data_IF_662931723664
#
_entry.id   IF_662931723664
#
_cell.length_a   1.000
_cell.length_b   1.000
_cell.length_c   1.000
_cell.angle_alpha   90.00
_cell.angle_beta   90.00
_cell.angle_gamma   90.00
#
_symmetry.space_group_name_H-M   'P 1'
#
loop_
_entity.id
_entity.type
_entity.pdbx_description
1 polymer ?
#
# COMPACT_ATOMS: atom_id res chain seq x y z
N UNK A 1 -34.32 18.57 -50.91
CA UNK A 1 -32.76 17.36 -50.47
C UNK A 1 -32.14 17.94 -49.00
N UNK A 2 -31.87 17.95 -47.85
CA UNK A 2 -31.63 18.27 -46.55
C UNK A 2 -29.86 18.16 -47.13
N UNK A 3 -29.09 19.38 -47.23
CA UNK A 3 -27.76 19.51 -46.55
C UNK A 3 -27.24 18.26 -46.06
N UNK A 4 -26.07 17.68 -46.20
CA UNK A 4 -24.92 17.38 -45.98
C UNK A 4 -24.96 17.65 -44.14
N UNK A 5 -24.73 19.21 -44.19
CA UNK A 5 -24.62 19.34 -42.52
C UNK A 5 -25.77 19.60 -41.72
N UNK A 6 -26.93 19.56 -42.07
CA UNK A 6 -28.38 18.93 -41.41
C UNK A 6 -27.82 17.58 -41.39
N UNK A 7 -27.90 16.89 -42.05
CA UNK A 7 -28.15 15.16 -42.09
C UNK A 7 -26.80 14.70 -40.94
N UNK A 8 -25.33 15.56 -40.74
CA UNK A 8 -24.60 14.89 -40.05
C UNK A 8 -24.98 15.85 -38.64
N UNK A 9 -25.73 17.07 -38.34
CA UNK A 9 -26.51 16.91 -36.91
C UNK A 9 -27.46 16.65 -36.49
N UNK A 10 -28.76 15.36 -37.54
CA UNK A 10 -29.20 15.01 -37.10
C UNK A 10 -29.13 13.14 -36.71
N UNK A 11 -27.72 12.83 -36.88
CA UNK A 11 -26.62 11.71 -36.92
C UNK A 11 -26.59 11.50 -35.30
N UNK A 12 -26.15 12.92 -34.81
CA UNK A 12 -25.28 13.58 -33.90
C UNK A 12 -26.35 13.83 -32.53
N UNK A 13 -27.31 14.61 -32.67
CA UNK A 13 -28.50 14.63 -32.12
C UNK A 13 -29.21 12.96 -31.31
N UNK A 14 -29.29 12.42 -32.51
CA UNK A 14 -29.45 10.85 -32.55
C UNK A 14 -28.94 9.99 -31.62
N UNK A 15 -26.92 9.96 -31.47
CA UNK A 15 -26.20 9.37 -31.09
C UNK A 15 -26.49 9.65 -29.66
N UNK A 16 -26.73 11.18 -29.02
CA UNK A 16 -26.44 11.81 -27.77
C UNK A 16 -27.60 11.32 -27.50
N UNK A 17 -28.72 11.09 -27.78
CA UNK A 17 -30.09 10.61 -27.11
C UNK A 17 -30.09 8.96 -26.93
N UNK A 18 -29.38 8.25 -27.89
CA UNK A 18 -29.38 6.85 -27.65
C UNK A 18 -27.71 6.97 -26.47
N UNK A 19 -26.94 7.54 -26.40
CA UNK A 19 -26.09 7.62 -25.11
C UNK A 19 -26.68 8.41 -23.93
N UNK A 20 -27.47 8.92 -23.77
CA UNK A 20 -28.66 9.40 -22.81
C UNK A 20 -29.12 8.61 -21.88
N UNK A 21 -29.56 7.79 -23.11
CA UNK A 21 -31.20 6.65 -22.62
C UNK A 21 -30.02 5.11 -22.45
N UNK A 22 -28.98 4.96 -22.70
CA UNK A 22 -28.02 3.97 -22.47
C UNK A 22 -27.74 4.39 -21.06
N UNK A 23 -27.13 5.76 -20.72
CA UNK A 23 -26.61 5.83 -19.29
C UNK A 23 -27.45 5.52 -18.23
N UNK A 24 -28.81 6.10 -19.06
CA UNK A 24 -30.05 6.20 -17.68
C UNK A 24 -30.45 4.92 -17.52
N UNK A 25 -30.28 4.30 -18.52
CA UNK A 25 -30.48 2.84 -18.00
C UNK A 25 -29.54 1.51 -17.30
N UNK A 26 -28.22 2.18 -17.07
CA UNK A 26 -26.76 1.95 -16.59
C UNK A 26 -27.21 2.10 -15.15
N UNK A 27 -28.31 3.41 -14.64
CA UNK A 27 -28.39 4.17 -13.81
C UNK A 27 -29.41 3.10 -12.65
N UNK A 28 -30.56 2.57 -12.90
CA UNK A 28 -31.47 1.67 -12.60
C UNK A 28 -30.63 0.63 -11.89
N UNK A 29 -30.45 0.78 -10.64
CA UNK A 29 -30.32 -0.61 -9.89
C UNK A 29 -30.50 -2.14 -10.42
N UNK A 30 -29.92 -3.00 -10.84
CA UNK A 30 -29.93 -4.22 -10.72
C UNK A 30 -30.30 -4.81 -10.44
N UNK A 31 -31.52 -5.09 -10.57
CA UNK A 31 -32.53 -6.33 -9.87
C UNK A 31 -32.28 -7.63 -9.88
N UNK A 32 -31.22 -7.76 -10.33
CA UNK A 32 -30.05 -9.14 -10.44
C UNK A 32 -29.19 -9.37 -8.93
N UNK A 33 -28.86 -8.22 -8.24
CA UNK A 33 -28.34 -8.11 -6.93
C UNK A 33 -29.06 -8.52 -6.28
N UNK A 34 -28.82 -9.39 -5.01
CA UNK A 34 -29.34 -9.64 -4.15
C UNK A 34 -29.85 -8.20 -2.84
N UNK A 35 -30.99 -8.53 -2.61
CA UNK A 35 -31.37 -7.52 -1.30
C UNK A 35 -30.24 -7.91 -0.22
N UNK A 36 -29.89 -6.60 0.46
CA UNK A 36 -29.64 -7.00 1.94
C UNK A 36 -30.04 -8.34 2.53
N UNK A 37 -31.24 -8.52 2.28
CA UNK A 37 -31.90 -9.48 2.81
C UNK A 37 -31.57 -10.87 2.49
N UNK A 38 -31.03 -11.12 1.37
CA UNK A 38 -30.85 -12.43 0.57
C UNK A 38 -29.76 -12.72 1.17
N UNK A 39 -28.54 -12.15 1.16
CA UNK A 39 -27.03 -12.25 1.56
C UNK A 39 -27.50 -12.90 2.76
N UNK A 40 -27.41 -12.00 4.07
CA UNK A 40 -27.80 -12.57 5.43
C UNK A 40 -28.30 -14.01 5.05
N UNK A 41 -29.33 -14.65 4.43
CA UNK A 41 -29.44 -15.88 4.34
C UNK A 41 -28.82 -16.91 3.58
N UNK A 42 -27.78 -16.42 2.93
CA UNK A 42 -26.82 -17.27 2.70
C UNK A 42 -25.10 -17.48 3.29
N UNK A 43 -25.71 -16.52 4.11
CA UNK A 43 -24.30 -16.24 5.02
C UNK A 43 -23.33 -15.64 4.44
N UNK A 44 -23.70 -14.81 3.21
CA UNK A 44 -23.13 -14.20 2.15
C UNK A 44 -22.92 -12.54 3.13
N UNK A 45 -21.48 -11.84 2.95
CA UNK A 45 -21.58 -10.33 3.67
C UNK A 45 -21.40 -9.33 2.50
N UNK A 46 -22.50 -8.13 2.74
CA UNK A 46 -22.45 -7.43 1.93
C UNK A 46 -21.19 -6.34 1.60
N UNK A 47 -20.76 -6.22 1.13
CA UNK A 47 -19.44 -5.81 0.64
C UNK A 47 -19.49 -3.72 0.41
N UNK A 48 -18.68 -2.94 1.21
CA UNK A 48 -18.54 -1.63 1.06
C UNK A 48 -17.91 -1.11 -0.36
N UNK A 49 -18.17 -0.93 -1.08
CA UNK A 49 -17.63 -0.66 -2.35
C UNK A 49 -16.91 0.73 -2.29
N UNK A 50 -17.50 1.58 -1.50
CA UNK A 50 -16.59 3.25 -1.04
C UNK A 50 -15.33 3.27 -0.23
N UNK A 51 -15.46 1.93 0.72
CA UNK A 51 -14.31 1.57 1.66
C UNK A 51 -13.05 1.10 0.37
N UNK A 52 -13.83 -0.51 -0.18
CA UNK A 52 -13.12 -0.73 -1.01
C UNK A 52 -11.89 0.24 -2.45
N UNK A 53 -12.80 0.96 -2.58
CA UNK A 53 -12.45 2.04 -3.90
C UNK A 53 -11.29 3.13 -3.45
N UNK A 54 -11.76 3.47 -2.69
CA UNK A 54 -10.64 4.03 -1.43
C UNK A 54 -8.94 3.87 -1.41
N UNK A 55 -9.25 2.13 -0.61
CA UNK A 55 -8.22 1.76 -0.57
C UNK A 55 -7.60 1.05 -1.51
N UNK A 56 -7.94 0.46 -2.07
CA UNK A 56 -7.51 -0.71 -3.35
C UNK A 56 -7.25 -0.30 -4.55
N UNK A 57 -6.26 -0.22 -4.89
CA UNK A 57 -5.90 0.08 -6.57
C UNK A 57 -6.07 -1.21 -7.32
N UNK A 58 -7.16 -1.43 -7.35
CA UNK A 58 -7.33 -2.41 -8.58
C UNK A 58 -7.71 -2.15 -9.63
N UNK A 59 -7.94 -2.74 -10.90
CA UNK A 59 -7.72 -2.33 -12.11
C UNK A 59 -9.26 -3.05 -12.46
N UNK A 60 -9.61 -3.85 -11.64
CA UNK A 60 -10.57 -4.82 -11.84
C UNK A 60 -11.44 -4.79 -11.03
N UNK A 61 -12.98 -5.90 -11.41
CA UNK A 61 -14.31 -5.40 -10.48
C UNK A 61 -14.06 -5.36 -9.25
N UNK A 62 -14.80 -4.54 -8.20
CA UNK A 62 -14.58 -5.04 -6.70
C UNK A 62 -15.87 -5.59 -6.55
N UNK A 63 -16.01 -6.43 -5.57
CA UNK A 63 -17.02 -7.52 -5.02
C UNK A 63 -18.39 -5.89 -4.67
N UNK A 64 -19.74 -7.10 -5.12
CA UNK A 64 -20.95 -6.78 -4.33
C UNK A 64 -20.63 -7.25 -2.47
N UNK A 65 -20.85 -8.93 -2.23
CA UNK A 65 -20.72 -9.18 -1.28
C UNK A 65 -19.07 -10.05 -1.32
N UNK A 66 -18.98 -10.58 -0.09
CA UNK A 66 -17.99 -11.49 0.03
C UNK A 66 -18.61 -12.77 0.35
N UNK A 67 -17.98 -14.48 -0.05
CA UNK A 67 -18.77 -15.23 0.62
C UNK A 67 -17.91 -16.29 0.59
N UNK A 68 -17.84 -16.83 1.60
CA UNK A 68 -17.09 -17.85 2.48
C UNK A 68 -16.27 -18.58 1.32
N UNK A 69 -14.97 -18.73 1.61
CA UNK A 69 -14.02 -19.75 0.64
C UNK A 69 -13.12 -20.75 1.05
N UNK A 70 -13.85 -21.52 1.03
CA UNK A 70 -12.54 -23.44 1.24
C UNK A 70 -10.63 -22.77 1.10
N UNK A 71 -10.09 -23.40 2.39
CA UNK A 71 -8.79 -23.37 1.89
C UNK A 71 -8.21 -24.32 2.49
N UNK A 72 -7.26 -24.87 2.03
CA UNK A 72 -6.37 -26.07 2.84
C UNK A 72 -5.05 -25.28 3.27
N UNK A 73 -5.04 -25.04 4.74
CA UNK A 73 -3.73 -24.73 5.21
C UNK A 73 -2.38 -25.14 4.71
N UNK A 74 -1.65 -24.24 3.90
CA UNK A 74 -0.26 -24.49 3.90
C UNK A 74 0.91 -25.40 4.48
N UNK A 75 0.67 -24.97 6.24
CA UNK A 75 1.48 -25.39 6.71
C UNK A 75 1.12 -26.84 7.57
N UNK A 76 0.05 -26.82 8.03
CA UNK A 76 -0.79 -28.20 8.72
C UNK A 76 -1.71 -29.46 7.65
N UNK A 77 -1.70 -28.40 6.53
CA UNK A 77 -3.00 -29.52 5.33
C UNK A 77 -4.30 -28.99 6.05
N UNK A 78 -4.48 -28.77 7.09
CA UNK A 78 -6.30 -28.44 7.34
C UNK A 78 -7.30 -27.73 6.41
N UNK A 79 -8.21 -28.88 6.63
CA UNK A 79 -9.17 -28.15 5.61
C UNK A 79 -10.41 -27.03 6.45
N UNK A 80 -10.11 -25.96 6.12
CA UNK A 80 -10.80 -24.29 6.68
C UNK A 80 -11.83 -23.17 6.01
N UNK A 81 -12.45 -22.82 6.36
CA UNK A 81 -13.06 -21.87 5.65
C UNK A 81 -12.67 -20.38 6.10
N UNK A 82 -12.46 -19.65 5.23
CA UNK A 82 -12.35 -18.18 4.96
C UNK A 82 -13.89 -17.60 4.96
N UNK A 83 -14.43 -17.24 6.33
CA UNK A 83 -15.63 -16.83 6.33
C UNK A 83 -15.71 -15.12 5.69
N UNK A 84 -17.07 -15.46 5.19
CA UNK A 84 -17.48 -13.54 4.45
C UNK A 84 -17.09 -12.76 5.43
N UNK A 85 -17.22 -12.87 7.00
CA UNK A 85 -17.21 -11.79 7.64
C UNK A 85 -15.69 -11.63 8.20
N UNK A 86 -15.19 -12.74 7.94
CA UNK A 86 -13.45 -12.80 8.25
C UNK A 86 -12.88 -11.95 6.73
N UNK A 87 -13.36 -12.17 5.74
CA UNK A 87 -13.23 -11.42 4.21
C UNK A 87 -13.37 -9.68 4.63
N UNK A 88 -14.86 -9.59 4.70
CA UNK A 88 -15.15 -8.31 5.21
C UNK A 88 -14.49 -7.71 6.05
N UNK A 89 -13.77 -7.86 7.03
CA UNK A 89 -12.64 -7.13 8.19
C UNK A 89 -11.75 -6.91 7.73
N UNK A 90 -10.94 -8.10 6.73
CA UNK A 90 -9.78 -8.12 6.35
C UNK A 90 -9.44 -6.83 5.48
N UNK A 91 -11.01 -7.05 4.19
CA UNK A 91 -10.51 -6.08 3.33
C UNK A 91 -10.90 -4.45 3.78
N UNK A 92 -11.99 -3.83 4.45
CA UNK A 92 -12.74 -2.73 4.99
C UNK A 92 -12.39 -2.69 6.39
N UNK A 93 -11.64 -2.97 7.10
CA UNK A 93 -10.98 -2.45 8.27
C UNK A 93 -9.73 -2.81 8.41
N UNK A 94 -9.32 -3.66 7.85
CA UNK A 94 -7.64 -3.72 8.06
C UNK A 94 -7.11 -3.01 6.90
N UNK A 95 -7.69 -2.75 5.99
CA UNK A 95 -7.38 -2.17 4.29
C UNK A 95 -6.76 -3.15 3.43
N UNK A 96 -6.80 -4.62 3.95
CA UNK A 96 -5.96 -5.84 2.70
C UNK A 96 -6.46 -5.62 1.38
N UNK A 97 -5.21 -5.69 0.69
CA UNK A 97 -5.82 -5.99 -0.71
C UNK A 97 -6.72 -6.91 -1.20
N UNK A 98 -7.79 -6.66 -1.88
CA UNK A 98 -8.88 -7.10 -2.48
C UNK A 98 -8.33 -8.80 -2.96
N UNK A 99 -7.44 -8.66 -3.42
CA UNK A 99 -6.84 -10.00 -4.11
C UNK A 99 -6.28 -10.69 -3.00
N UNK A 100 -5.89 -10.59 -1.81
CA UNK A 100 -5.40 -11.11 -0.58
C UNK A 100 -6.37 -12.49 -0.72
N UNK A 101 -5.76 -13.59 0.12
CA UNK A 101 -6.35 -14.78 0.23
C UNK A 101 -6.19 -15.54 1.69
N UNK A 102 -6.92 -15.84 2.22
CA UNK A 102 -6.13 -16.85 3.51
C UNK A 102 -5.66 -18.10 3.28
N UNK A 103 -4.98 -18.21 3.58
CA UNK A 103 -3.40 -19.67 3.16
C UNK A 103 -3.31 -20.44 4.39
N UNK A 104 -3.59 -19.59 5.68
CA UNK A 104 -3.41 -20.62 7.09
C UNK A 104 -4.35 -20.49 7.72
N UNK A 105 -4.13 -21.66 8.76
CA UNK A 105 -5.27 -21.77 9.50
C UNK A 105 -4.50 -20.87 10.79
N UNK A 106 -5.75 -20.40 11.78
CA UNK A 106 -5.31 -19.45 13.08
C UNK A 106 -4.48 -20.25 13.89
N UNK A 107 -3.99 -21.36 13.71
CA UNK A 107 -3.31 -22.19 15.00
C UNK A 107 -2.07 -22.07 14.29
N UNK A 108 -1.74 -22.19 12.80
CA UNK A 108 -0.11 -21.99 12.16
C UNK A 108 0.21 -20.58 11.95
N UNK A 109 -0.96 -19.53 12.06
CA UNK A 109 -0.87 -18.19 11.96
C UNK A 109 -0.08 -17.91 13.42
N UNK A 110 -0.48 -18.62 14.72
CA UNK A 110 -0.34 -17.72 15.96
C UNK A 110 1.61 -18.22 16.23
N UNK A 111 1.23 -20.18 15.46
CA UNK A 111 2.46 -20.41 16.08
C UNK A 111 3.99 -20.05 15.06
N UNK A 112 3.42 -19.39 14.03
CA UNK A 112 4.49 -18.28 13.52
C UNK A 112 4.66 -17.41 13.92
N UNK A 113 3.42 -16.25 14.72
CA UNK A 113 4.02 -14.73 15.09
C UNK A 113 5.17 -15.57 16.25
N UNK A 114 4.76 -16.41 16.93
CA UNK A 114 5.91 -17.14 17.91
C UNK A 114 6.99 -17.30 17.92
N UNK A 115 7.12 -18.21 16.71
CA UNK A 115 8.41 -18.17 16.26
C UNK A 115 9.44 -17.05 15.88
N UNK A 116 8.64 -16.28 14.88
CA UNK A 116 8.92 -14.75 14.64
C UNK A 116 10.06 -14.47 15.86
N UNK A 117 8.62 -14.30 16.59
CA UNK A 117 9.31 -13.48 17.92
C UNK A 117 10.20 -14.08 18.98
N UNK A 118 10.46 -15.43 18.82
CA UNK A 118 11.02 -15.96 19.84
C UNK A 118 12.89 -16.36 19.01
N UNK A 119 13.18 -15.64 17.57
CA UNK A 119 14.23 -15.53 16.66
C UNK A 119 15.30 -14.76 17.60
N UNK A 120 16.50 -15.78 17.45
CA UNK A 120 17.65 -15.39 18.20
C UNK A 120 18.44 -13.58 17.74
N UNK A 121 18.69 -13.48 18.33
CA UNK A 121 19.87 -12.13 17.99
C UNK A 121 20.83 -13.08 17.24
N UNK A 122 20.54 -11.71 15.98
CA UNK A 122 21.69 -12.07 14.36
C UNK A 122 20.92 -12.72 13.32
N UNK A 123 19.96 -13.60 13.60
CA UNK A 123 18.98 -13.91 12.45
C UNK A 123 18.24 -12.79 11.56
N UNK A 124 17.99 -11.46 11.87
CA UNK A 124 17.54 -10.90 11.60
C UNK A 124 18.78 -9.47 11.33
N UNK A 125 20.22 -9.61 10.86
CA UNK A 125 20.69 -8.42 11.13
C UNK A 125 20.39 -7.20 10.19
N UNK A 126 19.39 -7.53 9.49
CA UNK A 126 18.97 -5.90 8.73
C UNK A 126 18.07 -5.18 9.84
N UNK A 127 17.63 -5.51 10.08
CA UNK A 127 15.96 -4.97 11.36
C UNK A 127 17.29 -4.86 12.46
N UNK A 128 18.66 -5.35 13.30
CA UNK A 128 18.92 -5.19 13.70
C UNK A 128 19.65 -3.82 13.82
N UNK A 129 20.22 -3.88 12.69
CA UNK A 129 21.31 -2.68 12.12
C UNK A 129 20.18 -1.26 11.76
N UNK A 130 19.24 -1.53 11.60
CA UNK A 130 18.26 -0.30 11.39
C UNK A 130 17.73 -0.08 12.48
N UNK A 131 16.94 -0.74 13.63
CA UNK A 131 16.85 -0.54 15.18
C UNK A 131 18.43 -0.22 15.91
N UNK A 132 19.59 -0.16 15.79
CA UNK A 132 20.75 0.37 15.96
C UNK A 132 20.85 2.00 15.26
N UNK A 133 20.63 2.26 14.14
CA UNK A 133 21.02 3.37 13.44
C UNK A 133 19.91 4.48 13.89
N UNK A 134 18.30 4.20 14.30
CA UNK A 134 17.35 4.55 15.16
C UNK A 134 17.76 4.80 15.70
N UNK A 135 18.36 4.17 17.09
CA UNK A 135 18.89 4.54 18.22
C UNK A 135 19.88 5.53 18.59
N UNK A 136 20.59 4.95 17.36
CA UNK A 136 21.72 6.69 17.13
C UNK A 136 21.13 7.72 16.79
N UNK A 137 20.69 7.82 16.09
CA UNK A 137 19.90 9.22 15.88
C UNK A 137 18.82 9.68 16.74
N UNK A 138 18.42 8.85 17.77
CA UNK A 138 17.73 8.79 19.21
C UNK A 138 18.70 9.94 19.99
N UNK A 139 20.13 9.49 20.04
CA UNK A 139 21.15 9.64 21.30
C UNK A 139 21.57 10.75 20.48
N UNK A 140 22.79 11.20 21.39
CA UNK A 140 23.19 12.79 21.42
C UNK A 140 24.90 11.92 20.48
N UNK A 141 25.16 12.99 19.30
CA UNK A 141 26.19 12.36 18.68
C UNK A 141 27.59 12.18 18.67
N UNK A 142 27.91 10.88 18.68
CA UNK A 142 29.09 10.44 19.44
C UNK A 142 30.34 10.71 18.23
N UNK A 143 31.49 10.06 18.25
CA UNK A 143 32.64 9.83 17.24
C UNK A 143 32.29 8.38 16.58
N UNK A 144 32.20 7.44 17.33
CA UNK A 144 31.48 6.71 16.82
C UNK A 144 30.35 6.16 16.31
N UNK A 145 29.12 6.73 16.89
CA UNK A 145 28.13 7.31 16.37
C UNK A 145 28.05 7.57 14.64
N UNK A 146 28.79 8.54 14.23
CA UNK A 146 29.13 9.22 13.28
C UNK A 146 29.53 8.46 11.87
N UNK A 147 30.90 7.36 12.63
CA UNK A 147 31.57 6.51 12.00
C UNK A 147 30.24 5.59 11.35
N UNK A 148 29.02 4.81 11.86
CA UNK A 148 28.52 4.02 11.97
C UNK A 148 27.65 4.68 10.88
N UNK A 149 27.51 5.70 11.24
CA UNK A 149 26.26 6.54 10.37
C UNK A 149 27.12 6.68 8.67
N UNK A 150 28.09 6.86 8.79
CA UNK A 150 29.03 6.86 7.87
C UNK A 150 29.31 5.43 6.89
N UNK A 151 29.14 4.77 7.53
CA UNK A 151 29.29 3.06 6.96
C UNK A 151 27.87 2.82 6.76
N UNK A 152 26.83 2.90 7.04
CA UNK A 152 25.28 2.69 6.74
C UNK A 152 25.26 3.33 5.39
N UNK A 153 25.67 5.07 5.21
CA UNK A 153 25.44 5.97 3.83
C UNK A 153 26.25 5.17 2.50
N UNK A 154 27.30 4.24 3.21
CA UNK A 154 27.53 3.31 2.08
C UNK A 154 27.45 2.16 1.61
N UNK A 155 26.60 1.55 2.90
CA UNK A 155 25.63 0.32 2.53
C UNK A 155 25.01 -0.13 1.10
N UNK A 156 25.39 -1.43 0.82
CA UNK A 156 24.46 -1.62 -0.29
C UNK A 156 23.43 -1.95 -0.38
N UNK A 157 22.39 -1.60 0.72
CA UNK A 157 21.03 -1.60 1.07
C UNK A 157 20.35 -0.42 1.19
N UNK A 158 19.81 -0.26 0.47
CA UNK A 158 19.33 1.33 0.24
C UNK A 158 18.92 1.88 1.38
N UNK A 159 17.74 1.09 2.10
CA UNK A 159 17.04 0.91 3.48
C UNK A 159 17.96 1.50 4.95
N UNK A 160 19.08 0.69 4.72
CA UNK A 160 20.00 1.33 5.70
C UNK A 160 20.66 3.14 5.81
N UNK A 161 20.89 3.41 4.11
CA UNK A 161 21.17 4.34 3.54
C UNK A 161 20.20 5.80 4.40
N UNK A 162 19.01 5.01 3.84
CA UNK A 162 18.11 5.97 3.65
C UNK A 162 17.73 6.19 6.03
N UNK A 163 17.82 5.36 6.36
CA UNK A 163 17.69 5.53 7.87
C UNK A 163 18.69 6.18 8.22
N UNK A 164 19.95 6.12 7.96
CA UNK A 164 21.33 7.13 7.95
C UNK A 164 20.80 8.53 8.05
N UNK A 165 20.25 8.73 6.87
CA UNK A 165 20.12 9.87 6.37
C UNK A 165 18.95 10.64 7.58
N UNK A 166 17.99 9.85 7.97
CA UNK A 166 17.14 10.25 8.59
C UNK A 166 17.73 10.29 9.96
N UNK A 167 18.96 9.81 10.74
CA UNK A 167 19.58 9.78 11.86
C UNK A 167 20.24 10.75 12.04
N UNK A 168 20.62 11.73 10.79
CA UNK A 168 21.66 12.85 10.50
C UNK A 168 20.53 13.70 10.64
N UNK A 169 19.46 13.62 10.46
CA UNK A 169 18.44 14.81 10.26
C UNK A 169 17.78 15.34 11.56
N UNK A 170 18.04 13.91 12.78
CA UNK A 170 17.74 14.19 14.05
C UNK A 170 18.79 14.76 14.89
N UNK A 171 20.00 14.04 14.75
CA UNK A 171 21.16 15.36 15.10
C UNK A 171 21.47 16.92 14.65
N UNK A 172 21.12 16.87 13.66
CA UNK A 172 21.39 18.38 13.01
C UNK A 172 22.67 18.89 13.20
N UNK A 173 22.45 20.49 13.24
CA UNK A 173 24.00 20.77 13.09
C UNK A 173 24.49 21.50 11.56
N UNK A 174 24.87 22.65 11.13
CA UNK A 174 25.20 23.00 10.11
C UNK A 174 25.46 22.08 9.02
N UNK A 175 26.62 21.21 9.74
CA UNK A 175 27.37 20.25 8.67
C UNK A 175 26.20 19.34 8.13
N UNK A 176 25.26 18.11 9.18
CA UNK A 176 24.31 17.57 8.63
C UNK A 176 23.37 18.23 7.79
N UNK A 177 22.82 19.55 8.19
CA UNK A 177 21.96 20.10 7.39
C UNK A 177 22.24 20.34 6.08
N UNK A 178 23.85 21.10 5.83
CA UNK A 178 24.13 20.86 4.22
C UNK A 178 24.18 19.95 3.57
N UNK A 179 24.49 18.65 4.56
CA UNK A 179 24.51 17.32 3.47
C UNK A 179 23.45 16.72 3.30
N UNK A 180 21.96 17.49 3.91
CA UNK A 180 20.38 17.30 3.41
C UNK A 180 20.40 17.72 2.24
N UNK A 181 20.81 19.00 2.05
CA UNK A 181 20.64 19.83 1.25
C UNK A 181 20.93 19.24 0.15
N UNK A 182 22.16 19.12 0.05
CA UNK A 182 23.00 18.42 -0.88
C UNK A 182 22.57 17.01 -1.89
N UNK A 183 21.43 15.96 -1.12
CA UNK A 183 21.20 14.77 -1.01
C UNK A 183 19.68 15.34 -1.91
N UNK A 184 18.99 16.71 -1.45
CA UNK A 184 17.75 16.81 -2.40
C UNK A 184 18.41 17.93 -3.52
N UNK A 185 19.35 18.29 -3.39
CA UNK A 185 19.93 18.86 -4.99
C UNK A 185 20.10 18.16 -5.68
N UNK A 186 20.30 16.60 -5.51
CA UNK A 186 20.96 16.13 -6.44
C UNK A 186 19.70 14.98 -6.98
N UNK A 187 18.53 15.52 -6.59
CA UNK A 187 17.60 14.98 -7.13
C UNK A 187 17.23 15.07 -9.11
N UNK A 188 17.63 13.77 -9.57
CA UNK A 188 17.36 14.10 -11.02
C UNK A 188 16.10 14.85 -11.73
N UNK A 189 16.33 15.79 -12.73
CA UNK A 189 14.96 16.33 -13.14
C UNK A 189 14.42 15.32 -13.89
N UNK A 190 13.15 15.18 -13.87
CA UNK A 190 12.33 14.58 -14.94
C UNK A 190 11.63 13.29 -14.58
N UNK A 191 11.25 13.23 -13.26
CA UNK A 191 10.20 12.59 -12.68
C UNK A 191 9.71 11.48 -12.92
N UNK A 192 10.57 10.63 -13.49
CA UNK A 192 9.94 9.38 -13.86
C UNK A 192 10.83 7.83 -13.44
N UNK A 193 11.85 8.15 -13.41
CA UNK A 193 12.76 7.19 -13.03
C UNK A 193 12.67 6.84 -11.20
N UNK A 194 11.70 5.82 -11.06
CA UNK A 194 11.35 5.65 -9.80
C UNK A 194 11.72 4.39 -8.94
N UNK A 195 13.08 3.77 -9.38
CA UNK A 195 14.31 3.18 -8.87
C UNK A 195 15.43 4.35 -8.99
N UNK A 196 15.50 5.04 -9.07
CA UNK A 196 17.05 6.07 -8.99
C UNK A 196 17.53 6.13 -7.46
N UNK A 197 18.66 5.75 -6.52
CA UNK A 197 19.14 6.62 -5.58
C UNK A 197 18.92 7.43 -5.60
N UNK A 198 19.19 8.23 -5.65
CA UNK A 198 19.37 10.00 -6.20
C UNK A 198 18.17 10.45 -5.33
N UNK A 199 17.11 10.14 -6.15
CA UNK A 199 15.43 10.32 -5.08
C UNK A 199 15.41 10.06 -4.54
N UNK A 200 15.15 8.46 -4.01
CA UNK A 200 15.13 7.95 -2.76
C UNK A 200 16.09 8.96 -1.92
N UNK A 201 17.18 9.10 -1.68
CA UNK A 201 17.76 9.92 -1.36
C UNK A 201 17.46 11.25 -0.69
N UNK A 202 17.03 12.30 -2.13
CA UNK A 202 16.59 13.58 -1.50
C UNK A 202 15.31 13.28 -1.42
N UNK A 203 14.50 12.14 -1.54
CA UNK A 203 12.88 12.24 -0.74
C UNK A 203 13.32 12.10 0.61
N UNK A 204 13.94 11.10 1.31
CA UNK A 204 14.14 11.26 2.13
C UNK A 204 15.08 12.26 3.03
N UNK A 205 16.09 12.82 2.33
CA UNK A 205 16.57 14.02 3.36
C UNK A 205 15.12 14.89 3.49
N UNK A 206 14.37 15.61 2.73
CA UNK A 206 13.41 15.93 2.31
C UNK A 206 12.57 15.65 3.57
N UNK A 207 11.92 14.94 3.79
CA UNK A 207 11.32 13.98 4.90
C UNK A 207 11.97 14.17 6.07
N UNK A 208 13.70 13.99 6.22
CA UNK A 208 14.06 14.02 7.42
C UNK A 208 13.65 15.71 8.32
N UNK A 209 14.37 16.62 7.35
CA UNK A 209 14.15 17.89 7.80
C UNK A 209 12.51 18.29 8.11
N UNK A 210 11.75 17.68 7.03
CA UNK A 210 9.93 18.10 7.80
C UNK A 210 10.13 17.19 9.47
N UNK A 211 10.50 16.45 9.45
CA UNK A 211 10.43 15.89 10.67
C UNK A 211 10.96 16.57 11.95
N UNK A 212 11.77 17.85 11.67
CA UNK A 212 12.28 18.38 13.04
C UNK A 212 11.66 19.90 13.27
N UNK A 213 11.34 20.19 12.12
CA UNK A 213 9.42 21.19 12.65
C UNK A 213 8.61 20.31 13.33
#
# INVERSE_FOLDING_TARGET
MKSNKQRRAEIKAHRRERAAALAARSRLPDVRLPKADFADALGCEPADRAVLQQHNNTYGVLPDFYVARPFICRDCGADEVWTAKQQKWWYETIHGHIDSRAVRCLACRRARRERLRAVSPGADLLLEKTCRLRALGAAKPSVQARAEIEAALQSKWWGLRVVAIQAMGRWGGEENLARLHAFMASRPEGGRRYFGWERVAADAARSALMRRE
#
